data_IF_396494795490
#
_entry.id   IF_396494795490
#
_cell.length_a   1.000
_cell.length_b   1.000
_cell.length_c   1.000
_cell.angle_alpha   90.00
_cell.angle_beta   90.00
_cell.angle_gamma   90.00
#
_symmetry.space_group_name_H-M   'P 1'
#
loop_
_entity.id
_entity.type
_entity.pdbx_description
1 polymer ?
#
# COMPACT_ATOMS: atom_id res chain seq x y z
N UNK A 1 40.23 -10.69 15.00
CA UNK A 1 38.87 -10.57 15.57
C UNK A 1 37.86 -11.96 15.02
N UNK A 2 37.28 -12.80 16.27
CA UNK A 2 36.70 -13.95 16.10
C UNK A 2 35.49 -13.56 16.05
N UNK A 3 34.40 -13.64 15.10
CA UNK A 3 33.29 -13.60 14.59
C UNK A 3 32.26 -14.76 15.25
N UNK A 4 32.31 -14.98 16.67
CA UNK A 4 31.12 -15.82 17.09
C UNK A 4 29.72 -15.35 16.50
N UNK A 5 28.69 -16.11 15.73
CA UNK A 5 27.89 -15.59 15.94
C UNK A 5 27.12 -16.13 16.61
N UNK A 6 26.37 -15.26 17.65
CA UNK A 6 25.78 -15.61 18.90
C UNK A 6 24.09 -15.02 18.57
N UNK A 7 23.17 -15.86 17.59
CA UNK A 7 22.12 -15.31 16.91
C UNK A 7 21.20 -15.63 18.40
N UNK A 8 21.04 -14.25 19.04
CA UNK A 8 20.16 -13.49 19.78
C UNK A 8 19.35 -12.64 19.36
N UNK A 9 17.97 -13.63 18.77
CA UNK A 9 17.11 -12.45 18.19
C UNK A 9 16.43 -11.81 19.19
N UNK A 10 16.23 -10.62 18.61
CA UNK A 10 15.55 -9.53 19.51
C UNK A 10 14.24 -9.79 19.41
N UNK A 11 13.76 -10.70 19.73
CA UNK A 11 12.10 -10.89 19.63
C UNK A 11 11.46 -9.53 20.36
N UNK A 12 11.14 -8.46 19.53
CA UNK A 12 10.33 -7.24 19.48
C UNK A 12 8.90 -8.08 19.55
N UNK A 13 8.44 -8.52 20.82
CA UNK A 13 7.47 -9.00 20.96
C UNK A 13 6.32 -7.49 20.90
N UNK A 14 5.33 -7.64 19.68
CA UNK A 14 4.24 -6.61 19.60
C UNK A 14 3.61 -6.30 20.83
N UNK A 15 3.98 -5.45 21.72
CA UNK A 15 3.48 -5.03 23.21
C UNK A 15 2.14 -4.08 22.58
N UNK A 16 0.84 -5.25 22.58
CA UNK A 16 -0.58 -4.28 22.41
C UNK A 16 -1.02 -3.26 24.11
N UNK A 17 -0.66 -2.46 23.79
CA UNK A 17 -0.91 -1.25 25.11
C UNK A 17 -2.39 -1.04 24.52
N UNK A 18 -3.43 -1.15 25.24
CA UNK A 18 -4.91 -0.87 24.95
C UNK A 18 -4.89 0.84 25.77
N UNK A 19 -4.88 2.05 25.05
CA UNK A 19 -4.92 3.01 25.29
C UNK A 19 -6.02 3.83 26.13
N UNK A 20 -6.21 2.91 27.57
CA UNK A 20 -7.65 3.67 27.94
C UNK A 20 -7.66 2.41 29.61
N UNK A 21 -6.77 2.09 29.74
CA UNK A 21 -5.96 1.16 31.29
C UNK A 21 -4.72 1.57 31.90
N UNK A 22 -4.75 3.09 32.39
CA UNK A 22 -2.87 3.38 32.61
C UNK A 22 -3.35 3.91 34.12
N UNK A 23 -4.83 3.86 34.68
CA UNK A 23 -4.87 4.15 36.25
C UNK A 23 -5.13 2.61 37.27
N UNK A 24 -5.37 1.54 36.67
CA UNK A 24 -6.15 0.46 37.72
C UNK A 24 -4.90 -0.87 37.52
N UNK A 25 -4.36 -0.91 36.87
CA UNK A 25 -3.38 -2.23 36.99
C UNK A 25 -1.85 -2.40 37.16
N UNK A 26 -1.46 -1.05 37.46
CA UNK A 26 0.49 -1.03 38.07
C UNK A 26 1.10 -1.81 39.18
N UNK A 27 -0.58 -2.05 39.92
CA UNK A 27 -0.41 -2.71 41.56
C UNK A 27 -0.51 -4.06 41.19
N UNK A 28 -1.20 -4.36 40.43
CA UNK A 28 -1.39 -6.11 40.51
C UNK A 28 0.07 -6.88 39.38
N UNK A 29 0.46 -6.50 38.32
CA UNK A 29 1.22 -6.41 37.62
C UNK A 29 2.91 -7.35 38.02
N UNK A 30 3.13 -6.67 39.39
CA UNK A 30 4.12 -6.69 39.77
C UNK A 30 4.08 -8.10 40.61
N UNK A 31 3.00 -8.43 41.35
CA UNK A 31 2.52 -9.65 42.63
C UNK A 31 2.60 -11.14 41.65
N UNK A 32 2.16 -11.26 40.48
CA UNK A 32 2.28 -12.50 39.70
C UNK A 32 3.30 -12.73 38.88
N UNK A 33 4.62 -12.44 38.75
CA UNK A 33 5.82 -12.08 38.07
C UNK A 33 6.68 -13.39 38.92
N UNK A 34 5.84 -14.19 39.77
CA UNK A 34 6.62 -15.02 41.33
C UNK A 34 5.68 -16.22 41.23
N UNK A 35 4.19 -16.28 40.79
CA UNK A 35 3.63 -18.01 40.48
C UNK A 35 3.26 -18.49 39.56
N UNK A 36 3.46 -19.09 38.65
CA UNK A 36 3.24 -20.20 37.72
C UNK A 36 2.88 -19.71 36.33
N UNK A 37 3.57 -20.49 35.58
CA UNK A 37 3.24 -20.64 34.37
C UNK A 37 1.54 -21.56 33.88
N UNK A 38 1.12 -20.55 33.87
CA UNK A 38 -0.22 -21.32 33.92
C UNK A 38 -1.05 -20.50 32.57
N UNK A 39 -0.62 -20.97 31.21
CA UNK A 39 -1.47 -20.49 30.02
C UNK A 39 -2.82 -20.16 29.72
N UNK A 40 -3.24 -19.10 30.54
CA UNK A 40 -4.53 -18.69 30.60
C UNK A 40 -4.90 -17.78 29.53
N UNK A 41 -3.92 -17.90 28.17
CA UNK A 41 -4.22 -17.09 27.05
C UNK A 41 -5.33 -16.03 26.89
N UNK A 42 -5.47 -14.76 27.75
CA UNK A 42 -6.22 -13.75 27.09
C UNK A 42 -5.87 -13.47 25.69
N UNK A 43 -7.03 -14.14 25.04
CA UNK A 43 -7.01 -14.02 23.39
C UNK A 43 -6.94 -12.29 22.91
N UNK A 44 -6.48 -11.70 23.01
CA UNK A 44 -6.37 -10.45 22.16
C UNK A 44 -5.99 -10.29 20.78
N UNK A 45 -7.58 -9.85 20.22
CA UNK A 45 -7.46 -10.21 18.84
C UNK A 45 -6.96 -8.85 18.47
N UNK A 46 -5.42 -8.53 18.55
CA UNK A 46 -4.96 -7.14 18.21
C UNK A 46 -4.73 -7.28 16.71
N UNK A 47 -5.54 -6.20 15.96
CA UNK A 47 -5.42 -5.84 14.67
C UNK A 47 -3.91 -5.43 14.50
N UNK A 48 -3.11 -5.70 12.86
CA UNK A 48 -2.28 -5.04 12.97
C UNK A 48 -1.96 -3.84 12.74
N UNK A 49 -0.67 -2.98 12.93
CA UNK A 49 -0.35 -1.76 12.78
C UNK A 49 -0.30 -1.70 10.86
N UNK A 50 -0.74 -0.50 10.32
CA UNK A 50 -1.04 -0.26 9.39
C UNK A 50 0.84 0.50 8.82
N UNK A 51 1.37 1.06 10.03
CA UNK A 51 2.76 1.13 9.55
C UNK A 51 3.45 0.44 10.70
N UNK A 52 4.51 -0.46 10.22
CA UNK A 52 5.48 -1.49 11.12
C UNK A 52 6.82 -1.01 10.16
N UNK A 53 7.66 -0.57 11.37
CA UNK A 53 9.48 -0.76 11.06
C UNK A 53 9.53 -1.67 11.59
N UNK A 54 10.35 -2.56 11.08
CA UNK A 54 11.47 -3.54 11.83
C UNK A 54 12.65 -3.25 11.37
N UNK A 55 13.69 -3.53 12.40
CA UNK A 55 14.95 -3.44 12.17
C UNK A 55 15.48 -5.12 12.59
N UNK A 56 16.72 -5.39 11.83
CA UNK A 56 16.68 -6.45 12.13
C UNK A 56 18.80 -6.49 12.37
N UNK A 57 18.64 -7.22 13.70
CA UNK A 57 19.58 -6.99 14.76
C UNK A 57 20.84 -7.74 14.20
N UNK A 58 22.15 -7.17 14.32
CA UNK A 58 23.51 -8.01 14.13
C UNK A 58 24.13 -7.42 15.62
N UNK A 59 24.53 -8.70 16.05
CA UNK A 59 25.20 -8.61 17.63
C UNK A 59 26.93 -8.73 17.33
N UNK A 60 27.93 -8.34 18.05
CA UNK A 60 28.90 -8.32 17.63
C UNK A 60 29.92 -8.19 19.32
N UNK A 61 30.87 -9.51 19.59
CA UNK A 61 30.72 -9.58 21.04
C UNK A 61 32.40 -9.29 20.85
N UNK A 62 33.14 -8.81 21.83
CA UNK A 62 34.39 -8.39 21.80
C UNK A 62 34.78 -8.48 23.60
N UNK A 63 35.80 -8.98 23.96
CA UNK A 63 36.63 -9.04 25.23
C UNK A 63 36.64 -7.32 25.94
N UNK A 64 36.01 -6.87 26.22
CA UNK A 64 36.49 -5.93 26.78
C UNK A 64 37.14 -5.83 28.08
N UNK A 65 38.32 -5.39 27.89
CA UNK A 65 39.35 -5.11 29.26
C UNK A 65 39.16 -3.66 29.69
N UNK A 66 38.09 -3.69 30.26
CA UNK A 66 38.33 -2.06 31.29
C UNK A 66 39.22 -1.90 31.92
N UNK A 67 40.50 -2.87 32.52
CA UNK A 67 41.33 -2.35 33.10
C UNK A 67 42.37 -1.50 32.57
N UNK A 68 42.73 -1.39 31.59
CA UNK A 68 43.41 -1.08 30.52
C UNK A 68 42.98 0.06 29.81
N UNK A 69 41.24 0.28 29.63
CA UNK A 69 41.11 1.34 29.40
C UNK A 69 41.54 2.50 30.18
N UNK A 70 40.82 2.16 31.12
CA UNK A 70 40.50 3.14 32.21
C UNK A 70 42.28 3.68 32.71
N UNK A 71 43.29 2.80 32.70
CA UNK A 71 44.66 3.04 33.14
C UNK A 71 45.54 4.29 31.92
N UNK A 72 44.45 4.06 30.26
CA UNK A 72 45.30 4.68 29.51
C UNK A 72 44.41 6.29 29.94
N UNK A 73 43.39 6.31 30.32
CA UNK A 73 42.77 7.27 30.63
C UNK A 73 43.21 8.11 32.25
N UNK A 74 44.28 7.67 32.30
CA UNK A 74 44.95 8.08 34.43
C UNK A 74 43.86 8.45 35.21
N UNK A 75 43.10 7.59 35.38
CA UNK A 75 41.59 7.42 36.74
C UNK A 75 42.28 6.27 37.47
N UNK A 76 42.05 6.79 38.34
CA UNK A 76 42.55 5.82 39.38
C UNK A 76 41.36 4.76 40.13
N UNK A 77 41.11 3.77 39.53
CA UNK A 77 40.25 2.71 40.03
C UNK A 77 40.52 1.95 41.28
N UNK A 78 41.07 3.18 42.76
CA UNK A 78 41.39 2.57 43.64
C UNK A 78 40.04 2.53 45.00
N UNK A 79 38.98 3.33 44.40
CA UNK A 79 37.48 3.62 44.69
C UNK A 79 36.58 2.73 44.71
N UNK A 80 36.82 1.43 43.62
CA UNK A 80 35.56 0.97 43.00
C UNK A 80 35.90 -0.47 42.84
N UNK A 81 36.46 -1.47 44.21
CA UNK A 81 36.09 -2.63 44.03
C UNK A 81 35.09 -3.12 43.60
N UNK A 82 34.93 -4.14 43.00
CA UNK A 82 34.15 -5.28 42.60
C UNK A 82 33.11 -4.82 41.47
N UNK A 83 33.43 -3.57 40.41
CA UNK A 83 32.49 -3.42 39.37
C UNK A 83 33.35 -3.76 38.24
N UNK A 84 32.15 -4.37 37.11
CA UNK A 84 32.37 -4.67 36.03
C UNK A 84 31.68 -4.05 34.72
N UNK A 85 32.62 -3.22 33.93
CA UNK A 85 31.95 -2.18 32.74
C UNK A 85 31.75 -3.09 31.47
N UNK A 86 30.46 -3.22 31.39
CA UNK A 86 30.13 -3.36 29.79
C UNK A 86 30.18 -2.42 29.14
N UNK A 87 30.79 -2.62 27.70
CA UNK A 87 30.32 -1.49 26.56
C UNK A 87 29.76 -1.65 25.68
N UNK A 88 28.50 -1.28 25.78
CA UNK A 88 27.86 -1.31 24.53
C UNK A 88 27.41 -0.25 23.23
N UNK A 89 27.41 -0.41 22.08
CA UNK A 89 27.75 0.38 21.34
C UNK A 89 26.78 -0.22 19.85
N UNK A 90 25.64 0.91 19.78
CA UNK A 90 24.69 0.54 18.43
C UNK A 90 24.69 1.65 17.80
N UNK A 91 24.90 1.05 16.23
CA UNK A 91 24.78 2.28 15.29
C UNK A 91 23.99 0.93 13.91
N UNK A 92 23.46 2.19 13.72
CA UNK A 92 22.62 1.58 12.10
C UNK A 92 23.56 1.00 10.91
N UNK A 93 23.34 -0.16 10.45
CA UNK A 93 23.99 -0.60 9.29
C UNK A 93 24.25 0.07 8.01
N UNK A 94 23.00 0.43 7.57
CA UNK A 94 22.65 1.44 6.42
C UNK A 94 21.73 2.54 6.84
N UNK A 95 22.02 3.21 5.98
CA UNK A 95 21.21 4.84 6.59
C UNK A 95 19.81 5.11 5.54
N UNK A 96 19.67 4.08 4.61
CA UNK A 96 18.45 4.02 3.83
C UNK A 96 17.80 3.08 4.65
N UNK A 97 16.41 3.35 4.32
CA UNK A 97 15.17 2.42 4.99
C UNK A 97 14.67 1.66 3.52
N UNK A 98 14.29 0.54 3.46
CA UNK A 98 12.93 0.28 2.45
C UNK A 98 11.86 0.27 2.70
N UNK A 99 11.36 1.06 1.84
CA UNK A 99 9.80 1.23 1.93
C UNK A 99 9.14 0.10 1.48
N UNK A 100 7.52 -0.29 2.17
CA UNK A 100 7.37 -1.20 1.60
C UNK A 100 5.48 -0.94 1.92
N UNK A 101 4.96 -0.46 0.97
CA UNK A 101 3.43 -0.09 1.08
C UNK A 101 2.63 -1.02 0.21
N UNK A 102 1.55 -0.79 0.70
CA UNK A 102 0.86 -2.32 0.08
C UNK A 102 -0.33 -0.94 -0.51
N UNK A 103 -0.53 -1.03 -2.16
CA UNK A 103 -1.67 -0.17 -2.68
C UNK A 103 -2.23 -1.35 -3.39
N UNK A 104 -3.96 -0.45 -3.25
CA UNK A 104 -5.16 -1.26 -3.66
C UNK A 104 -4.59 -1.74 -5.35
N UNK A 105 -4.40 -3.31 -5.58
CA UNK A 105 -3.87 -3.80 -7.15
C UNK A 105 -4.83 -3.17 -7.94
N UNK A 106 -6.48 -2.74 -7.87
CA UNK A 106 -6.75 -2.62 -9.12
C UNK A 106 -8.00 -1.67 -8.57
N UNK A 107 -7.79 -0.28 -9.16
CA UNK A 107 -9.18 0.70 -8.88
C UNK A 107 -10.15 0.70 -9.87
N UNK A 108 -11.02 1.06 -9.27
CA UNK A 108 -12.12 1.46 -10.56
C UNK A 108 -11.85 2.03 -11.57
N UNK A 109 -10.58 2.58 -11.48
CA UNK A 109 -10.11 3.49 -12.53
C UNK A 109 -9.47 2.12 -13.71
N UNK A 110 -9.09 1.35 -13.19
CA UNK A 110 -8.51 0.56 -13.97
C UNK A 110 -9.46 -0.64 -14.64
N UNK A 111 -10.92 -0.81 -14.00
CA UNK A 111 -11.78 -1.18 -14.55
C UNK A 111 -12.85 -0.44 -15.60
N UNK A 112 -12.67 1.23 -15.56
CA UNK A 112 -13.07 1.84 -16.45
C UNK A 112 -12.34 2.53 -17.20
N UNK A 113 -11.10 2.54 -17.76
CA UNK A 113 -10.01 2.22 -18.53
C UNK A 113 -10.23 1.01 -19.89
N UNK A 114 -10.02 -0.14 -19.09
CA UNK A 114 -10.29 -1.58 -19.75
C UNK A 114 -11.46 -1.48 -20.69
N UNK A 115 -12.79 -0.43 -19.88
CA UNK A 115 -14.27 -1.42 -20.05
C UNK A 115 -14.32 0.01 -21.63
N UNK A 116 -13.78 0.95 -20.99
CA UNK A 116 -14.16 2.58 -21.65
C UNK A 116 -13.46 2.20 -23.06
N UNK A 117 -12.17 1.87 -23.34
CA UNK A 117 -11.54 1.60 -24.52
C UNK A 117 -11.69 0.58 -25.23
N UNK A 118 -12.74 -0.57 -25.35
CA UNK A 118 -13.55 -1.32 -26.04
C UNK A 118 -14.74 -0.60 -26.37
N UNK A 119 -15.55 0.06 -25.16
CA UNK A 119 -17.08 0.46 -25.50
C UNK A 119 -16.89 1.95 -26.20
N UNK A 120 -15.89 2.47 -26.05
CA UNK A 120 -15.00 3.86 -26.95
C UNK A 120 -14.56 3.38 -28.62
N UNK A 121 -14.36 2.41 -28.93
CA UNK A 121 -14.30 2.00 -29.88
C UNK A 121 -15.55 1.21 -30.72
N UNK A 122 -16.36 0.79 -30.38
CA UNK A 122 -17.63 -0.01 -30.60
C UNK A 122 -18.42 1.38 -30.85
N UNK A 123 -18.52 2.33 -30.02
CA UNK A 123 -19.36 3.45 -30.19
C UNK A 123 -18.72 4.54 -31.21
N UNK A 124 -17.26 4.64 -31.42
CA UNK A 124 -16.42 5.35 -32.29
C UNK A 124 -17.16 4.84 -33.49
N UNK A 125 -17.11 3.85 -33.95
CA UNK A 125 -17.22 3.32 -35.43
C UNK A 125 -18.66 3.70 -35.53
N UNK A 126 -19.73 3.07 -34.78
CA UNK A 126 -21.17 3.44 -34.82
C UNK A 126 -21.91 4.63 -35.04
N UNK A 127 -21.31 5.76 -34.24
CA UNK A 127 -20.90 7.15 -34.53
C UNK A 127 -20.72 7.29 -36.02
N UNK A 128 -19.60 7.16 -36.53
CA UNK A 128 -19.15 7.69 -37.68
C UNK A 128 -20.03 6.94 -38.86
N UNK A 129 -20.56 5.59 -38.40
CA UNK A 129 -21.25 5.22 -39.34
C UNK A 129 -22.60 5.70 -39.78
N UNK A 130 -23.44 6.23 -38.38
CA UNK A 130 -24.89 6.76 -37.90
C UNK A 130 -24.38 8.22 -39.03
N UNK A 131 -23.31 8.83 -38.62
CA UNK A 131 -22.77 10.28 -39.48
C UNK A 131 -22.86 9.91 -41.42
N UNK A 132 -22.27 9.36 -41.69
CA UNK A 132 -22.59 8.65 -42.91
C UNK A 132 -23.78 8.70 -43.42
N UNK A 133 -24.45 8.17 -42.55
CA UNK A 133 -26.01 7.35 -43.33
C UNK A 133 -27.19 8.86 -43.24
N UNK A 134 -26.50 9.97 -42.03
CA UNK A 134 -27.34 11.09 -42.36
C UNK A 134 -26.74 12.23 -43.23
N UNK A 135 -25.24 11.94 -43.83
CA UNK A 135 -24.71 13.07 -44.59
C UNK A 135 -25.38 12.45 -46.05
N UNK A 136 -25.79 10.92 -46.30
CA UNK A 136 -26.18 10.36 -47.73
C UNK A 136 -27.94 10.71 -47.72
N UNK A 137 -28.34 10.59 -46.88
CA UNK A 137 -30.01 11.02 -46.35
C UNK A 137 -30.42 12.26 -47.17
N UNK A 138 -29.55 13.15 -46.03
CA UNK A 138 -29.68 14.71 -46.37
C UNK A 138 -29.42 14.97 -48.15
N UNK A 139 -28.29 14.68 -48.38
CA UNK A 139 -27.88 14.61 -49.66
C UNK A 139 -28.86 14.01 -50.92
N UNK A 140 -29.04 12.85 -50.65
CA UNK A 140 -30.26 12.41 -51.52
C UNK A 140 -31.88 13.51 -51.32
N UNK A 141 -32.13 13.87 -50.35
CA UNK A 141 -33.18 14.24 -49.90
C UNK A 141 -33.50 15.42 -50.73
N UNK A 142 -31.97 16.33 -50.66
CA UNK A 142 -31.26 18.08 -51.05
C UNK A 142 -31.22 17.99 -52.59
N UNK A 143 -31.23 16.67 -53.36
CA UNK A 143 -30.94 16.39 -54.79
C UNK A 143 -32.20 16.01 -54.93
N UNK A 144 -32.54 15.53 -54.82
CA UNK A 144 -34.49 15.18 -54.85
C UNK A 144 -35.29 16.03 -54.99
N UNK A 145 -35.03 16.63 -53.73
CA UNK A 145 -36.41 17.95 -53.84
C UNK A 145 -35.59 19.34 -54.68
N UNK A 146 -34.63 19.06 -55.35
CA UNK A 146 -34.02 20.57 -56.25
C UNK A 146 -34.07 19.59 -57.86
N UNK A 147 -34.36 18.38 -58.01
CA UNK A 147 -34.50 17.68 -59.33
C UNK A 147 -36.06 17.67 -59.28
N UNK A 148 -37.09 17.56 -58.54
CA UNK A 148 -38.60 17.38 -58.88
C UNK A 148 -38.94 18.42 -58.12
N UNK A 149 -38.24 19.51 -57.82
CA UNK A 149 -39.80 20.82 -57.60
C UNK A 149 -40.27 20.20 -55.73
N UNK A 150 -40.99 21.28 -55.04
CA UNK A 150 -41.30 20.78 -54.11
C UNK A 150 -42.98 20.33 -53.75
N UNK A 151 -43.20 19.54 -54.94
CA UNK A 151 -44.36 18.80 -54.75
C UNK A 151 -44.89 17.74 -55.21
N UNK A 152 -44.08 16.48 -55.21
CA UNK A 152 -44.62 15.08 -55.63
C UNK A 152 -43.18 14.05 -54.77
N UNK A 153 -43.00 13.90 -52.80
CA UNK A 153 -42.36 13.01 -52.48
C UNK A 153 -42.02 11.15 -52.71
N UNK A 154 -43.55 11.31 -53.36
CA UNK A 154 -44.07 9.93 -53.51
C UNK A 154 -44.66 10.14 -54.54
N UNK A 155 -44.94 9.93 -56.24
CA UNK A 155 -45.72 10.16 -57.00
C UNK A 155 -44.99 10.22 -58.40
N UNK A 156 -45.21 9.03 -59.53
CA UNK A 156 -44.58 9.44 -61.08
C UNK A 156 -46.12 9.71 -61.74
N UNK A 157 -45.62 11.06 -62.43
CA UNK A 157 -47.35 11.42 -63.21
C UNK A 157 -47.76 10.55 -64.59
N UNK A 158 -46.85 9.12 -64.49
CA UNK A 158 -46.88 8.78 -65.94
C UNK A 158 -48.72 7.55 -65.54
N UNK A 159 -49.22 7.86 -64.84
CA UNK A 159 -50.06 6.73 -64.64
C UNK A 159 -51.87 8.25 -64.80
N UNK A 160 -51.67 9.43 -64.63
CA UNK A 160 -53.00 10.27 -64.40
C UNK A 160 -53.21 10.75 -66.28
N UNK A 161 -52.73 10.02 -67.43
CA UNK A 161 -53.00 10.92 -68.63
C UNK A 161 -53.51 9.70 -69.15
N UNK A 162 -54.05 8.46 -68.64
CA UNK A 162 -54.97 7.69 -69.20
C UNK A 162 -56.44 7.19 -68.88
N UNK A 163 -56.98 8.13 -67.90
CA UNK A 163 -58.00 8.68 -67.21
C UNK A 163 -58.74 9.46 -67.56
N UNK A 164 -58.65 10.25 -68.49
CA UNK A 164 -59.45 11.51 -68.96
C UNK A 164 -59.15 11.28 -70.46
#
# INVERSE_FOLDING_TARGET
MKSRHLSVGLEVSNVCLRRNVITELIGQTVNYGLSGAEEHGFACGCLPACSSLTYNAEFSQSHFNWQKVFEGYRENMSELPGVHFTRLTMFFKESQFIPAERNEMFGLTDFLANCGGILGLFTGFSILSLAEIIYFLSLRLMCNLKNYGRHYWSASPKYISNYT
#
